data_IF_472381970518
#
_entry.id   IF_472381970518
#
_cell.length_a   1.000
_cell.length_b   1.000
_cell.length_c   1.000
_cell.angle_alpha   90.00
_cell.angle_beta   90.00
_cell.angle_gamma   90.00
#
_symmetry.space_group_name_H-M   'P 1'
#
loop_
_entity.id
_entity.type
_entity.pdbx_description
1 polymer ?
#
# COMPACT_ATOMS: atom_id res chain seq x y z
N UNK A 1 -38.99 -29.20 8.42
CA UNK A 1 -38.69 -27.72 7.87
C UNK A 1 -37.61 -27.09 9.16
N UNK A 2 -37.96 -27.27 10.30
CA UNK A 2 -36.96 -26.96 12.00
C UNK A 2 -35.32 -27.51 11.78
N UNK A 3 -35.78 -28.60 11.50
CA UNK A 3 -34.47 -29.27 12.04
C UNK A 3 -33.32 -29.46 11.08
N UNK A 4 -33.90 -29.09 9.65
CA UNK A 4 -33.25 -29.14 8.43
C UNK A 4 -32.82 -27.72 8.58
N UNK A 5 -33.14 -27.11 8.97
CA UNK A 5 -32.35 -25.23 9.18
C UNK A 5 -31.44 -25.51 10.36
N UNK A 6 -31.38 -25.70 11.58
CA UNK A 6 -30.90 -26.29 12.56
C UNK A 6 -29.45 -26.95 11.85
N UNK A 7 -30.11 -28.19 11.37
CA UNK A 7 -28.51 -28.86 10.75
C UNK A 7 -27.64 -27.86 10.22
N UNK A 8 -28.07 -27.24 9.14
CA UNK A 8 -27.18 -26.20 8.37
C UNK A 8 -26.51 -25.10 9.01
N UNK A 9 -27.56 -24.51 10.08
CA UNK A 9 -26.69 -23.73 10.63
C UNK A 9 -25.70 -23.55 11.91
N UNK A 10 -25.66 -25.23 11.85
CA UNK A 10 -25.14 -25.81 12.89
C UNK A 10 -23.26 -26.46 12.06
N UNK A 11 -23.75 -26.75 10.90
CA UNK A 11 -22.75 -27.13 9.99
C UNK A 11 -21.65 -25.89 9.75
N UNK A 12 -22.66 -24.58 9.23
CA UNK A 12 -21.71 -23.58 8.81
C UNK A 12 -21.18 -22.50 10.18
N UNK A 13 -21.92 -23.04 11.27
CA UNK A 13 -20.76 -22.89 12.67
C UNK A 13 -19.37 -23.40 12.85
N UNK A 14 -19.72 -24.65 12.72
CA UNK A 14 -18.79 -25.76 12.71
C UNK A 14 -17.46 -25.14 12.28
N UNK A 15 -17.88 -24.76 10.62
CA UNK A 15 -17.08 -24.70 9.22
C UNK A 15 -16.53 -23.26 9.33
N UNK A 16 -17.24 -22.62 10.26
CA UNK A 16 -16.55 -21.21 10.50
C UNK A 16 -15.99 -20.76 11.63
N UNK A 17 -15.94 -21.76 12.45
CA UNK A 17 -15.02 -22.03 13.74
C UNK A 17 -13.84 -22.98 13.34
N UNK A 18 -13.72 -23.91 12.39
CA UNK A 18 -12.88 -24.25 12.00
C UNK A 18 -11.38 -23.46 10.92
N UNK A 19 -12.72 -22.95 9.84
CA UNK A 19 -11.84 -21.62 9.37
C UNK A 19 -11.32 -20.70 10.42
N UNK A 20 -11.45 -19.88 11.08
CA UNK A 20 -11.04 -19.44 12.46
C UNK A 20 -10.28 -19.56 13.14
N UNK A 21 -10.50 -21.05 13.60
CA UNK A 21 -8.94 -22.05 14.62
C UNK A 21 -7.65 -22.23 13.28
N UNK A 22 -7.97 -22.84 12.22
CA UNK A 22 -6.91 -23.04 11.15
C UNK A 22 -6.84 -21.26 10.87
N UNK A 23 -6.96 -20.18 10.96
CA UNK A 23 -6.23 -18.96 10.27
C UNK A 23 -5.76 -18.10 11.74
N UNK A 24 -5.80 -18.53 12.90
CA UNK A 24 -5.53 -18.16 13.90
C UNK A 24 -4.05 -19.29 14.37
N UNK A 25 -4.23 -20.47 14.00
CA UNK A 25 -3.25 -21.38 14.13
C UNK A 25 -2.02 -21.73 13.19
N UNK A 26 -1.97 -21.06 11.91
CA UNK A 26 -1.09 -21.64 10.68
C UNK A 26 -1.27 -20.18 9.99
N UNK A 27 0.06 -19.68 10.15
CA UNK A 27 0.48 -18.12 9.40
C UNK A 27 -0.08 -18.83 8.21
N UNK A 28 0.25 -19.67 7.24
CA UNK A 28 0.44 -19.61 5.62
C UNK A 28 -1.45 -19.61 5.37
N UNK A 29 -2.04 -20.12 6.10
CA UNK A 29 -3.67 -20.14 6.16
C UNK A 29 -3.67 -19.17 6.18
N UNK A 30 -3.45 -18.25 7.28
CA UNK A 30 -3.84 -16.58 7.56
C UNK A 30 -3.16 -16.18 6.55
N UNK A 31 -2.38 -15.54 5.77
CA UNK A 31 -1.81 -15.14 4.58
C UNK A 31 -2.75 -15.92 3.13
N UNK A 32 -3.18 -17.19 3.15
CA UNK A 32 -3.51 -17.49 2.24
C UNK A 32 -4.98 -17.00 2.01
N UNK A 33 -5.92 -16.81 2.92
CA UNK A 33 -7.46 -16.30 3.45
C UNK A 33 -7.29 -14.96 3.23
N UNK A 34 -6.46 -13.74 4.17
CA UNK A 34 -6.67 -12.64 3.24
C UNK A 34 -6.50 -12.51 2.11
N UNK A 35 -5.29 -12.96 1.26
CA UNK A 35 -5.01 -12.69 0.05
C UNK A 35 -6.10 -13.35 -1.20
N UNK A 36 -6.74 -14.33 -0.96
CA UNK A 36 -7.66 -15.28 -1.55
C UNK A 36 -8.95 -14.60 -1.37
N UNK A 37 -9.52 -14.59 -0.17
CA UNK A 37 -10.93 -14.51 0.51
C UNK A 37 -11.24 -12.97 0.82
N UNK A 38 -10.57 -12.92 1.64
CA UNK A 38 -10.75 -11.18 2.62
C UNK A 38 -10.87 -10.08 1.00
N UNK A 39 -9.37 -10.07 0.70
CA UNK A 39 -9.28 -8.89 0.15
C UNK A 39 -9.91 -8.83 -1.24
N UNK A 40 -10.60 -10.12 -1.89
CA UNK A 40 -11.59 -10.33 -2.76
C UNK A 40 -12.83 -9.60 -2.68
N UNK A 41 -13.28 -10.34 -1.51
CA UNK A 41 -15.09 -9.68 -0.81
C UNK A 41 -14.34 -8.35 -0.77
N UNK A 42 -13.86 -7.70 0.08
CA UNK A 42 -13.54 -6.17 0.44
C UNK A 42 -13.83 -5.39 -0.99
N UNK A 43 -13.13 -6.25 -2.13
CA UNK A 43 -12.49 -5.36 -3.09
C UNK A 43 -13.78 -5.29 -3.94
N UNK A 44 -15.04 -6.38 -4.02
CA UNK A 44 -16.02 -7.16 -4.62
C UNK A 44 -16.87 -5.44 -4.00
N UNK A 45 -16.75 -5.70 -2.77
CA UNK A 45 -18.10 -5.03 -1.68
C UNK A 45 -17.65 -3.70 -1.76
N UNK A 46 -16.51 -2.86 -1.72
CA UNK A 46 -16.29 -1.69 -2.08
C UNK A 46 -16.08 -0.99 -3.42
N UNK A 47 -16.41 -1.82 -4.42
CA UNK A 47 -16.01 -1.89 -5.74
C UNK A 47 -14.62 -0.53 -5.86
N UNK A 48 -13.87 -0.86 -4.78
CA UNK A 48 -11.90 -0.12 -4.63
C UNK A 48 -10.90 -0.93 -4.73
N UNK A 49 -10.08 -1.10 -5.20
CA UNK A 49 -8.59 -2.00 -4.73
C UNK A 49 -8.25 -1.10 -3.50
N UNK A 50 -7.58 -2.16 -2.58
CA UNK A 50 -6.89 -1.48 -1.30
C UNK A 50 -6.12 0.03 -1.36
N UNK A 51 -5.36 -0.09 -2.12
CA UNK A 51 -4.77 1.42 -2.58
C UNK A 51 -5.40 2.55 -2.68
N UNK A 52 -6.74 2.26 -3.35
CA UNK A 52 -7.80 3.61 -3.08
C UNK A 52 -8.54 3.65 -2.45
N UNK A 53 -8.67 2.41 -1.32
CA UNK A 53 -9.54 3.25 0.05
C UNK A 53 -8.59 3.45 1.13
N UNK A 54 -7.35 3.43 0.89
CA UNK A 54 -5.96 3.95 1.59
C UNK A 54 -6.32 5.78 1.19
N UNK A 55 -6.42 5.80 0.01
CA UNK A 55 -5.93 7.03 -0.50
C UNK A 55 -7.34 7.55 -0.49
N UNK A 56 -8.55 7.09 -0.36
CA UNK A 56 -9.65 7.65 0.29
C UNK A 56 -9.87 8.30 1.71
N UNK A 57 -9.07 7.23 2.40
CA UNK A 57 -8.84 7.37 3.84
C UNK A 57 -7.85 8.42 4.41
N UNK A 58 -6.86 8.80 3.69
CA UNK A 58 -5.83 9.87 3.64
C UNK A 58 -6.48 11.05 3.39
N UNK A 59 -7.38 11.04 1.60
CA UNK A 59 -7.85 12.71 2.06
C UNK A 59 -8.53 12.82 2.72
N UNK A 60 -9.18 12.46 3.52
CA UNK A 60 -10.54 12.76 4.37
C UNK A 60 -9.66 12.73 6.14
N UNK A 61 -8.74 12.43 6.65
CA UNK A 61 -8.14 12.49 7.79
C UNK A 61 -7.03 12.82 7.60
N UNK A 62 -6.03 13.43 6.43
CA UNK A 62 -4.69 13.81 6.33
C UNK A 62 -4.53 14.81 6.28
N UNK A 63 -3.77 16.32 6.48
CA UNK A 63 -3.09 17.30 5.90
C UNK A 63 -2.82 17.58 4.57
N UNK A 64 -3.15 18.24 3.96
CA UNK A 64 -2.88 18.51 2.83
C UNK A 64 -1.15 19.49 2.45
N UNK A 65 -0.37 18.62 1.88
CA UNK A 65 0.68 19.59 1.86
C UNK A 65 1.75 19.01 3.26
N UNK A 66 1.25 17.82 3.98
CA UNK A 66 1.92 17.45 5.18
C UNK A 66 2.17 16.12 5.10
N UNK A 67 3.42 15.71 4.19
CA UNK A 67 4.13 14.40 3.97
C UNK A 67 3.68 13.30 5.86
N UNK A 68 4.00 13.95 6.73
CA UNK A 68 4.10 13.09 8.22
C UNK A 68 2.67 12.90 8.36
N UNK A 69 1.70 14.03 8.22
CA UNK A 69 0.19 13.67 8.81
C UNK A 69 -0.66 12.63 7.61
N UNK A 70 0.08 12.61 6.15
CA UNK A 70 -0.04 11.18 5.38
C UNK A 70 0.17 10.17 5.68
N UNK A 71 1.47 10.07 6.31
CA UNK A 71 2.39 8.50 6.62
C UNK A 71 1.81 8.52 7.61
N UNK A 72 1.17 9.04 8.51
CA UNK A 72 0.68 8.57 9.71
C UNK A 72 -0.98 8.67 9.83
N UNK A 73 -1.98 8.83 8.84
CA UNK A 73 -2.85 8.54 8.35
C UNK A 73 -2.54 6.86 7.42
N UNK A 74 -1.48 6.61 6.63
CA UNK A 74 -1.46 5.28 6.01
C UNK A 74 -1.52 4.72 7.40
N UNK A 75 -0.30 4.59 8.13
CA UNK A 75 0.01 3.37 9.20
C UNK A 75 -1.14 3.54 10.01
N UNK A 76 -2.25 4.76 10.57
CA UNK A 76 -3.77 4.38 11.31
C UNK A 76 -4.43 3.69 10.71
N UNK A 77 -4.81 3.74 9.56
CA UNK A 77 -5.47 3.00 8.25
C UNK A 77 -4.83 1.12 8.32
N UNK A 78 -3.77 0.91 8.37
CA UNK A 78 -2.86 -0.21 7.97
C UNK A 78 -3.18 -1.03 9.23
N UNK A 79 -2.94 -0.26 10.39
CA UNK A 79 -3.11 -0.82 11.99
C UNK A 79 -4.53 -1.05 12.14
N UNK A 80 -6.15 -0.39 11.75
CA UNK A 80 -6.84 -0.28 12.46
C UNK A 80 -8.20 -0.66 11.86
N UNK A 81 -8.14 -0.46 9.97
CA UNK A 81 -8.90 -1.07 9.46
C UNK A 81 -8.71 -1.78 8.34
N UNK A 82 -7.56 -2.51 7.70
CA UNK A 82 -6.84 -3.25 6.50
C UNK A 82 -5.38 -3.40 6.39
N UNK A 83 -4.73 -4.21 6.78
CA UNK A 83 -3.68 -4.62 6.56
C UNK A 83 -3.05 -4.59 5.38
N UNK A 84 -1.90 -4.15 4.97
CA UNK A 84 -1.55 -3.59 3.38
C UNK A 84 0.44 -3.66 3.78
N UNK A 85 0.27 -4.55 2.40
CA UNK A 85 2.05 -4.22 2.17
C UNK A 85 2.76 -3.46 2.56
N UNK A 86 2.69 -2.38 3.11
CA UNK A 86 3.14 -1.24 2.97
C UNK A 86 4.46 -1.68 3.89
N UNK A 87 5.57 -0.78 3.89
CA UNK A 87 6.58 -1.32 5.13
C UNK A 87 6.78 -1.44 6.37
N UNK A 88 5.72 0.17 6.88
CA UNK A 88 5.10 0.47 8.22
C UNK A 88 6.19 1.09 9.13
N UNK A 89 6.06 1.56 10.28
CA UNK A 89 6.43 2.85 10.70
C UNK A 89 7.71 2.02 11.70
N UNK A 90 8.04 0.66 11.86
CA UNK A 90 9.02 0.48 12.43
C UNK A 90 10.50 -0.10 11.56
N UNK A 91 10.05 -0.23 10.28
CA UNK A 91 10.78 -0.38 9.10
C UNK A 91 10.95 0.95 8.47
N UNK A 92 10.60 1.77 8.38
CA UNK A 92 9.98 3.07 7.90
C UNK A 92 11.12 4.02 8.95
N UNK A 93 11.19 3.74 10.64
CA UNK A 93 12.38 4.62 10.83
C UNK A 93 13.84 4.20 10.76
N UNK A 94 13.89 2.61 10.39
CA UNK A 94 15.37 2.19 9.62
C UNK A 94 15.39 2.67 8.56
N UNK A 95 14.92 2.85 7.56
CA UNK A 95 14.80 3.55 6.49
C UNK A 95 14.87 4.98 6.41
N UNK A 96 14.09 5.91 6.96
CA UNK A 96 14.28 7.38 7.54
C UNK A 96 15.94 7.79 8.02
N UNK A 97 16.37 6.25 9.08
CA UNK A 97 17.24 7.21 9.14
C UNK A 97 18.64 6.64 8.37
N UNK A 98 18.70 5.63 7.40
CA UNK A 98 19.40 5.39 6.39
C UNK A 98 19.69 6.52 5.36
N UNK A 99 18.05 7.48 4.94
CA UNK A 99 18.71 8.43 4.23
C UNK A 99 19.20 9.62 4.99
N UNK A 100 18.81 10.12 6.55
CA UNK A 100 19.39 11.09 6.88
C UNK A 100 21.18 11.01 7.07
N UNK A 101 21.51 9.67 7.00
CA UNK A 101 22.77 9.97 7.12
C UNK A 101 23.25 9.27 5.75
N UNK A 102 22.71 8.82 5.15
CA UNK A 102 23.70 8.86 3.58
C UNK A 102 23.40 10.12 2.82
N UNK A 103 21.95 10.92 3.01
CA UNK A 103 22.03 12.03 2.17
C UNK A 103 21.79 11.62 0.95
N UNK A 104 21.76 11.10 0.34
CA UNK A 104 21.82 10.87 -1.27
C UNK A 104 20.85 12.05 -1.96
N UNK A 105 21.34 12.22 -3.19
CA UNK A 105 21.41 12.95 -4.33
C UNK A 105 20.19 12.84 -5.49
N UNK A 106 19.90 10.52 -5.72
CA UNK A 106 19.51 9.79 -6.52
C UNK A 106 19.04 9.21 -5.42
N UNK A 107 17.79 8.98 -5.49
CA UNK A 107 17.25 7.56 -4.95
C UNK A 107 16.69 7.12 -5.66
N UNK A 108 16.89 5.33 -6.44
CA UNK A 108 15.84 4.24 -7.16
C UNK A 108 14.83 3.28 -6.25
N UNK A 109 13.43 3.40 -5.73
CA UNK A 109 12.23 2.93 -5.93
C UNK A 109 12.19 1.92 -6.86
N UNK A 110 12.09 0.59 -6.42
CA UNK A 110 11.57 -0.72 -7.17
C UNK A 110 10.26 -1.01 -6.59
N UNK A 111 8.73 -0.55 -7.07
CA UNK A 111 7.62 -0.77 -6.25
C UNK A 111 7.24 0.39 -5.57
N UNK A 112 6.20 1.04 -6.26
CA UNK A 112 5.94 2.36 -5.61
C UNK A 112 4.62 1.61 -4.61
N UNK A 113 3.47 1.18 -5.37
CA UNK A 113 2.62 0.29 -4.78
C UNK A 113 1.41 1.42 -4.52
N UNK A 114 1.66 2.43 -3.39
CA UNK A 114 0.29 3.30 -2.78
C UNK A 114 1.60 4.24 -2.22
N UNK A 115 2.31 4.63 -2.62
CA UNK A 115 3.88 5.56 -2.33
C UNK A 115 4.13 6.05 -0.92
N UNK A 116 3.80 4.70 0.07
CA UNK A 116 4.19 5.01 1.59
C UNK A 116 6.09 5.12 1.74
N UNK A 117 6.64 4.07 1.14
CA UNK A 117 7.94 4.43 1.18
C UNK A 117 8.76 5.72 0.67
N UNK A 118 7.97 5.96 -0.68
CA UNK A 118 8.52 7.02 -1.32
C UNK A 118 8.38 8.38 -0.42
N UNK A 119 7.05 8.42 0.01
CA UNK A 119 7.12 9.87 1.10
C UNK A 119 8.22 9.69 2.09
N UNK A 120 8.20 8.94 1.97
CA UNK A 120 9.23 8.48 3.94
C UNK A 120 10.71 8.90 3.21
N UNK A 121 10.77 8.42 2.19
CA UNK A 121 12.19 8.77 1.50
C UNK A 121 12.22 10.04 1.26
N UNK A 122 11.55 10.77 0.21
CA UNK A 122 11.02 12.05 -0.34
C UNK A 122 11.15 13.24 0.61
N UNK A 123 10.68 12.50 1.75
CA UNK A 123 10.34 13.96 2.76
C UNK A 123 11.63 14.73 3.82
N UNK A 124 12.47 13.45 3.05
CA UNK A 124 13.97 13.42 3.69
C UNK A 124 15.28 13.90 3.34
N UNK A 125 14.77 13.93 1.70
CA UNK A 125 15.65 14.28 0.75
C UNK A 125 16.37 15.83 1.03
N UNK A 126 17.53 15.89 0.64
CA UNK A 126 18.29 16.84 0.90
C UNK A 126 17.58 17.97 -0.42
N UNK A 127 17.83 18.99 -0.32
CA UNK A 127 17.53 20.26 -1.74
C UNK A 127 18.15 20.08 -2.97
N UNK A 128 17.37 19.95 -3.82
CA UNK A 128 17.99 19.23 -5.34
C UNK A 128 18.23 17.99 -5.42
N UNK A 129 17.73 16.97 -4.25
CA UNK A 129 18.32 15.79 -4.46
C UNK A 129 16.61 15.23 -5.33
N UNK A 130 16.78 14.24 -5.76
CA UNK A 130 15.43 13.39 -6.93
C UNK A 130 15.47 11.99 -6.20
N UNK A 131 14.00 11.71 -6.60
CA UNK A 131 13.77 10.77 -6.32
C UNK A 131 12.69 9.70 -7.83
N UNK A 132 13.24 8.30 -7.95
CA UNK A 132 12.82 7.88 -9.34
C UNK A 132 12.00 6.77 -8.40
N UNK A 133 11.24 6.67 -8.89
CA UNK A 133 9.96 4.99 -8.20
C UNK A 133 9.03 4.67 -9.19
N UNK A 134 9.30 3.11 -9.89
CA UNK A 134 8.62 2.35 -10.30
C UNK A 134 7.73 1.61 -9.89
N UNK A 135 6.63 1.53 -10.99
CA UNK A 135 5.04 1.16 -10.25
C UNK A 135 4.76 0.62 -11.53
N UNK A 136 4.78 -1.45 -11.47
CA UNK A 136 4.36 -1.92 -12.96
C UNK A 136 2.80 -1.72 -12.86
N UNK A 137 2.24 -1.94 -11.92
CA UNK A 137 0.37 -1.50 -11.83
C UNK A 137 0.32 -0.23 -12.25
N UNK A 138 -0.22 0.07 -13.27
CA UNK A 138 -1.01 1.50 -13.64
C UNK A 138 -1.91 2.09 -12.80
N UNK A 139 -2.92 1.57 -12.17
CA UNK A 139 -3.73 1.87 -10.81
C UNK A 139 -3.06 2.36 -9.73
N UNK A 140 -1.96 1.28 -9.23
CA UNK A 140 -1.54 1.41 -7.84
C UNK A 140 -0.48 3.23 -8.49
N UNK A 141 0.27 3.15 -9.50
CA UNK A 141 0.89 4.36 -9.94
C UNK A 141 -0.51 5.62 -9.79
N UNK A 142 -1.58 5.40 -10.52
CA UNK A 142 -2.61 6.80 -10.33
C UNK A 142 -2.87 7.02 -8.71
N UNK A 143 -2.76 5.66 -7.99
CA UNK A 143 -2.91 6.27 -6.61
C UNK A 143 -2.02 6.60 -5.32
N UNK A 144 -0.63 6.11 -5.93
CA UNK A 144 0.56 6.82 -5.29
C UNK A 144 0.74 8.38 -5.66
N UNK A 145 0.42 8.81 -7.18
CA UNK A 145 0.64 9.58 -7.44
C UNK A 145 -0.20 10.60 -6.99
N UNK A 146 -1.73 10.14 -6.43
CA UNK A 146 -2.95 11.51 -5.87
C UNK A 146 -2.18 11.39 -4.54
N UNK A 147 -1.60 10.07 -3.79
CA UNK A 147 -1.41 9.90 -1.94
C UNK A 147 -0.12 10.89 -2.22
N UNK A 148 1.12 11.29 -3.46
CA UNK A 148 2.05 11.54 -3.39
C UNK A 148 1.76 13.32 -3.46
N UNK A 149 1.01 13.70 -4.02
CA UNK A 149 0.38 15.14 -4.26
C UNK A 149 -0.34 15.79 -3.42
N UNK A 150 -1.23 14.63 -3.16
CA UNK A 150 -1.91 15.33 -1.13
C UNK A 150 -0.76 15.25 0.16
N UNK A 151 0.50 14.47 -0.59
CA UNK A 151 1.39 14.50 0.28
C UNK A 151 2.47 16.31 0.26
N UNK A 152 2.14 16.78 -1.23
CA UNK A 152 2.71 17.81 -1.17
C UNK A 152 4.45 17.79 -2.01
N UNK A 153 4.48 16.70 -2.24
CA UNK A 153 5.61 15.53 -2.99
C UNK A 153 5.77 15.36 -4.47
N UNK A 154 4.90 16.51 -5.27
CA UNK A 154 4.97 16.25 -6.80
C UNK A 154 6.41 16.54 -7.38
N UNK A 155 7.23 17.24 -6.79
CA UNK A 155 8.11 17.85 -7.98
C UNK A 155 9.29 17.67 -7.39
N UNK A 156 9.57 16.32 -6.32
CA UNK A 156 10.63 15.87 -5.78
C UNK A 156 11.02 14.26 -6.25
N UNK A 157 9.38 13.57 -6.97
CA UNK A 157 9.37 12.24 -7.29
C UNK A 157 9.04 11.94 -8.60
N UNK A 158 10.27 11.30 -9.68
CA UNK A 158 9.38 11.05 -10.67
C UNK A 158 9.22 9.88 -10.97
N UNK A 159 7.59 9.37 -10.42
CA UNK A 159 6.88 7.82 -10.92
C UNK A 159 7.06 7.71 -12.16
N UNK A 160 7.30 6.72 -12.56
CA UNK A 160 7.54 5.69 -13.94
C UNK A 160 6.36 4.79 -13.71
N UNK A 161 5.75 4.67 -14.80
CA UNK A 161 4.85 3.15 -15.07
C UNK A 161 5.29 2.60 -15.86
N UNK A 162 5.86 0.92 -14.95
CA UNK A 162 6.15 -0.12 -15.70
C UNK A 162 7.07 -1.07 -15.61
N UNK A 163 6.97 -2.06 -16.24
CA UNK A 163 7.77 -2.98 -15.28
C UNK A 163 9.53 -2.56 -15.32
N UNK A 164 10.23 -2.85 -13.97
CA UNK A 164 11.71 -2.49 -13.26
C UNK A 164 12.94 -2.97 -14.54
N UNK A 165 12.71 -3.81 -15.07
CA UNK A 165 13.35 -4.59 -16.50
C UNK A 165 12.98 -3.53 -17.49
N UNK A 166 12.08 -3.32 -17.88
CA UNK A 166 11.60 -2.44 -19.40
C UNK A 166 12.04 -0.91 -18.89
N UNK A 167 12.89 0.05 -18.17
CA UNK A 167 13.21 0.99 -17.88
C UNK A 167 13.83 1.74 -18.94
N UNK A 168 14.32 0.89 -20.27
CA UNK A 168 15.09 1.13 -21.36
C UNK A 168 14.69 0.99 -23.04
N UNK A 169 13.45 1.79 -23.05
CA UNK A 169 12.49 1.54 -24.54
C UNK A 169 11.81 2.94 -24.85
N UNK A 170 11.79 3.68 -24.24
CA UNK A 170 11.10 5.03 -24.67
C UNK A 170 11.79 6.36 -24.95
N UNK A 171 12.86 6.21 -25.07
CA UNK A 171 13.98 7.42 -24.82
C UNK A 171 14.23 7.61 -26.74
N UNK A 172 13.97 6.85 -27.68
CA UNK A 172 13.85 6.54 -28.91
C UNK A 172 13.26 6.85 -30.07
N UNK A 173 12.08 7.16 -29.30
CA UNK A 173 11.18 7.36 -30.86
C UNK A 173 10.47 8.92 -31.00
N UNK A 174 11.30 9.96 -30.17
CA UNK A 174 10.51 11.01 -31.13
C UNK A 174 12.30 11.87 -31.02
N UNK A 175 12.67 11.70 -32.26
CA UNK A 175 13.62 12.49 -33.11
C UNK A 175 13.21 12.25 -34.63
#
# INVERSE_FOLDING_TARGET
MLPILLAVCMGALTLLLFVVWRVRTDGTWALWWHDNYLERLRDFTSGKSRPMRILQYVQNTAVQGDANSVISAVDSYCANVEWAMNVGDKKGEILDAVVLDVRPRWVLELGTYCGYSTMRIARLLPPGARLITLEMNHHYAQVAKQILGHAGLDSQVDLLVGASFCSHSSAEEEV
#
